data_IF_681306545754
#
_entry.id   IF_681306545754
#
_cell.length_a   1.000
_cell.length_b   1.000
_cell.length_c   1.000
_cell.angle_alpha   90.00
_cell.angle_beta   90.00
_cell.angle_gamma   90.00
#
_symmetry.space_group_name_H-M   'P 1'
#
loop_
_entity.id
_entity.type
_entity.pdbx_description
1 polymer ?
#
# COMPACT_ATOMS: atom_id res chain seq x y z
N UNK A 1 7.68 -7.42 8.31
CA UNK A 1 8.76 -5.81 8.71
C UNK A 1 7.98 -5.85 10.03
N UNK A 2 9.26 -5.43 10.49
CA UNK A 2 8.56 -4.91 12.03
C UNK A 2 8.02 -3.55 11.46
N UNK A 3 6.88 -3.05 11.73
CA UNK A 3 6.32 -1.81 11.67
C UNK A 3 5.45 -1.88 9.99
N UNK A 4 5.04 -0.56 9.69
CA UNK A 4 4.58 -0.16 8.84
C UNK A 4 2.81 -0.68 8.22
N UNK A 5 2.06 -0.05 8.11
CA UNK A 5 0.94 -0.01 7.32
C UNK A 5 0.20 -1.40 8.08
N UNK A 6 0.58 -2.31 7.66
CA UNK A 6 0.09 -3.96 7.54
C UNK A 6 0.33 -4.23 8.84
N UNK A 7 1.00 -3.79 10.30
CA UNK A 7 1.20 -4.08 11.42
C UNK A 7 0.02 -3.78 12.36
N UNK A 8 -1.07 -2.83 11.91
CA UNK A 8 -2.38 -2.97 12.63
C UNK A 8 -3.05 -4.17 11.78
N UNK A 9 -4.09 -4.44 12.34
CA UNK A 9 -5.02 -5.51 11.63
C UNK A 9 -6.42 -4.53 11.15
N UNK A 10 -6.80 -5.63 10.46
CA UNK A 10 -7.33 -5.48 8.96
C UNK A 10 -6.95 -4.79 8.10
N UNK A 11 -5.68 -3.91 7.83
CA UNK A 11 -4.76 -3.01 7.06
C UNK A 11 -3.87 -4.05 6.09
N UNK A 12 -4.09 -3.89 5.21
CA UNK A 12 -3.69 -4.46 3.89
C UNK A 12 -2.68 -3.82 3.07
N UNK A 13 -1.73 -4.32 2.40
CA UNK A 13 -1.10 -2.96 1.03
C UNK A 13 -0.12 -3.73 0.42
N UNK A 14 -0.19 -3.26 -1.10
CA UNK A 14 0.44 -3.94 -1.94
C UNK A 14 1.06 -2.64 -2.88
N UNK A 15 2.31 -2.38 -3.50
CA UNK A 15 2.71 -1.67 -4.22
C UNK A 15 3.47 -2.62 -5.60
N UNK A 16 3.12 -1.84 -6.99
CA UNK A 16 3.39 -2.70 -7.90
C UNK A 16 3.97 -1.37 -9.17
N UNK A 17 4.66 -1.71 -10.24
CA UNK A 17 5.10 -1.22 -11.16
C UNK A 17 4.06 -0.79 -12.38
N UNK A 18 3.36 0.47 -12.35
CA UNK A 18 2.62 0.72 -13.36
C UNK A 18 2.67 1.74 -14.36
N UNK A 19 3.64 1.67 -14.45
CA UNK A 19 4.54 2.45 -15.21
C UNK A 19 4.63 3.94 -15.34
N UNK A 20 4.12 4.66 -14.06
CA UNK A 20 4.19 6.36 -14.12
C UNK A 20 5.25 6.93 -14.17
N UNK A 21 6.60 6.32 -13.23
CA UNK A 21 8.13 6.68 -13.08
C UNK A 21 8.38 6.40 -15.13
N UNK A 22 8.48 8.09 -15.22
CA UNK A 22 9.50 7.94 -16.59
C UNK A 22 10.84 6.83 -17.15
N UNK A 23 11.51 6.50 -15.90
CA UNK A 23 12.48 5.27 -16.15
C UNK A 23 12.39 4.37 -14.54
N UNK A 24 12.78 3.08 -15.35
CA UNK A 24 13.36 2.18 -14.20
C UNK A 24 11.95 1.38 -13.78
N UNK A 25 11.69 0.26 -12.95
CA UNK A 25 10.69 -0.91 -12.91
C UNK A 25 10.47 -0.55 -11.48
N UNK A 26 10.81 0.54 -10.52
CA UNK A 26 10.46 0.79 -9.77
C UNK A 26 9.27 0.60 -9.21
N UNK A 27 8.11 -0.18 -8.09
CA UNK A 27 7.10 0.29 -8.16
C UNK A 27 6.49 2.17 -8.02
N UNK A 28 5.70 2.15 -8.33
CA UNK A 28 5.13 3.66 -8.25
C UNK A 28 3.55 4.09 -8.17
N UNK A 29 3.31 2.83 -8.25
CA UNK A 29 1.78 2.53 -7.95
C UNK A 29 1.22 2.08 -6.18
N UNK A 30 0.84 2.40 -5.20
CA UNK A 30 0.31 2.12 -4.08
C UNK A 30 -0.49 1.61 -3.68
N UNK A 31 -1.61 0.67 -2.83
CA UNK A 31 -2.77 0.29 -2.51
C UNK A 31 -2.88 0.19 -1.23
N UNK A 32 -3.70 0.96 0.07
CA UNK A 32 -3.96 0.72 0.84
C UNK A 32 -5.41 0.28 0.97
N UNK A 33 -5.79 -0.52 1.79
CA UNK A 33 -6.75 -1.41 2.22
C UNK A 33 -7.22 -1.84 3.08
N UNK A 34 -8.51 -1.75 4.11
CA UNK A 34 -9.13 -1.65 5.26
C UNK A 34 -10.04 -3.20 4.92
N UNK A 35 -10.03 -4.65 5.81
CA UNK A 35 -10.93 -5.19 5.47
C UNK A 35 -12.10 -5.37 6.18
N UNK A 36 -11.62 -4.00 7.70
CA UNK A 36 -13.06 -3.75 8.79
C UNK A 36 -13.14 -2.42 8.73
N UNK A 37 -14.19 -2.26 9.32
CA UNK A 37 -14.58 -0.79 9.53
C UNK A 37 -13.61 -0.17 10.07
N UNK A 38 -13.50 1.05 9.56
CA UNK A 38 -12.22 1.99 9.52
C UNK A 38 -12.65 3.43 9.47
N UNK A 39 -12.58 4.56 10.40
CA UNK A 39 -12.72 5.88 10.09
C UNK A 39 -11.01 6.45 9.39
N UNK A 40 -11.88 7.36 8.46
CA UNK A 40 -10.80 8.70 8.01
C UNK A 40 -11.01 9.97 8.68
N UNK A 41 -9.90 10.02 8.47
CA UNK A 41 -9.25 11.93 9.10
C UNK A 41 -9.44 12.69 8.36
#
# INVERSE_FOLDING_TARGET
VPGGVTAAEGFKAAGIYGGLRAKGEKPDLALVTCDVDSVVA
#
